data_IF_276038528747
#
_entry.id   IF_276038528747
#
_cell.length_a   1.000
_cell.length_b   1.000
_cell.length_c   1.000
_cell.angle_alpha   90.00
_cell.angle_beta   90.00
_cell.angle_gamma   90.00
#
_symmetry.space_group_name_H-M   'P 1'
#
loop_
_entity.id
_entity.type
_entity.pdbx_description
1 polymer ?
#
# COMPACT_ATOMS: atom_id res chain seq x y z
N UNK A 1 26.11 63.91 21.38
CA UNK A 1 27.75 63.05 20.74
C UNK A 1 27.43 61.54 20.29
N UNK A 2 26.47 61.24 19.43
CA UNK A 2 26.35 60.46 18.86
C UNK A 2 26.73 59.19 17.89
N UNK A 3 28.20 58.67 18.44
CA UNK A 3 28.96 57.77 17.34
C UNK A 3 27.76 56.60 16.31
N UNK A 4 27.78 57.05 14.98
CA UNK A 4 27.43 56.19 14.06
C UNK A 4 28.57 54.90 13.96
N UNK A 5 27.93 54.02 13.21
CA UNK A 5 28.99 53.18 12.56
C UNK A 5 28.61 51.96 12.94
N UNK A 6 28.21 50.59 13.11
CA UNK A 6 29.05 49.48 12.20
C UNK A 6 28.34 48.62 12.07
N UNK A 7 28.41 47.98 10.61
CA UNK A 7 28.26 46.56 9.95
C UNK A 7 26.71 46.36 9.86
N UNK A 8 26.69 46.74 8.58
CA UNK A 8 25.91 45.76 7.58
C UNK A 8 26.29 44.55 7.45
N UNK A 9 26.12 43.48 7.73
CA UNK A 9 26.62 41.88 7.47
C UNK A 9 25.36 41.02 7.21
N UNK A 10 24.65 41.16 6.24
CA UNK A 10 25.50 40.36 4.72
C UNK A 10 25.17 38.72 5.24
N UNK A 11 25.05 38.39 4.05
CA UNK A 11 24.06 36.72 3.70
C UNK A 11 23.53 36.06 4.54
N UNK A 12 22.34 35.40 4.14
CA UNK A 12 22.27 34.64 3.33
C UNK A 12 22.47 32.96 4.31
N UNK A 13 21.73 31.83 4.06
CA UNK A 13 22.28 31.00 4.49
C UNK A 13 21.11 30.40 6.40
N UNK A 14 20.14 29.67 5.93
CA UNK A 14 19.99 28.26 5.61
C UNK A 14 18.15 28.39 5.73
N UNK A 15 17.82 27.83 4.54
CA UNK A 15 16.62 26.69 4.52
C UNK A 15 16.72 25.63 4.79
N UNK A 16 17.09 25.04 6.19
CA UNK A 16 16.65 23.54 6.68
C UNK A 16 15.42 22.86 5.89
N UNK A 17 15.28 23.02 4.97
CA UNK A 17 14.45 21.93 5.43
C UNK A 17 14.64 19.95 5.58
N UNK A 18 13.76 19.96 6.32
CA UNK A 18 13.62 18.38 6.87
C UNK A 18 13.37 17.64 5.21
N UNK A 19 14.17 16.62 5.51
CA UNK A 19 14.30 15.98 4.13
C UNK A 19 13.07 14.89 4.80
N UNK A 20 11.78 15.00 4.53
CA UNK A 20 10.80 14.26 4.84
C UNK A 20 11.28 12.45 4.13
N UNK A 21 11.84 11.85 4.74
CA UNK A 21 12.15 10.42 4.52
C UNK A 21 10.95 9.83 4.62
N UNK A 22 10.72 9.50 3.15
CA UNK A 22 9.34 8.67 2.68
C UNK A 22 9.80 7.39 2.99
N UNK A 23 8.80 7.05 4.34
CA UNK A 23 8.68 6.16 5.30
C UNK A 23 8.04 5.34 3.80
N UNK A 24 8.40 4.61 3.60
CA UNK A 24 7.81 3.23 2.48
C UNK A 24 6.50 2.51 3.22
N UNK A 25 5.64 2.02 2.81
CA UNK A 25 4.71 1.85 3.82
C UNK A 25 5.18 0.49 4.03
N UNK A 26 5.39 0.13 5.45
CA UNK A 26 5.94 -1.02 5.41
C UNK A 26 4.53 -2.01 5.56
N UNK A 27 4.33 -2.70 4.38
CA UNK A 27 3.34 -3.60 3.86
C UNK A 27 3.60 -4.87 4.88
N UNK A 28 2.45 -5.01 5.98
CA UNK A 28 1.97 -6.04 6.95
C UNK A 28 2.88 -7.09 7.17
N UNK A 29 4.00 -6.80 8.46
CA UNK A 29 5.11 -8.06 8.15
C UNK A 29 4.38 -9.07 9.08
N UNK A 30 3.04 -9.32 9.62
CA UNK A 30 2.63 -10.51 10.15
C UNK A 30 1.33 -11.12 9.72
N UNK A 31 1.66 -12.18 8.95
CA UNK A 31 0.61 -12.76 8.10
C UNK A 31 0.69 -14.98 8.33
N UNK A 32 -0.35 -14.82 9.47
CA UNK A 32 0.00 -16.29 9.81
C UNK A 32 -0.56 -17.57 8.97
N UNK A 33 -0.01 -18.32 8.97
CA UNK A 33 -0.21 -19.59 8.44
C UNK A 33 -0.22 -19.79 6.69
N UNK A 34 0.19 -18.92 6.13
CA UNK A 34 0.12 -19.32 4.65
C UNK A 34 1.16 -20.02 4.44
N UNK A 35 1.17 -20.45 3.52
CA UNK A 35 2.37 -21.00 2.06
C UNK A 35 3.37 -19.75 1.70
N UNK A 36 4.56 -19.23 2.42
CA UNK A 36 5.04 -18.02 1.87
C UNK A 36 5.26 -17.66 0.42
N UNK A 37 5.01 -18.90 -0.54
CA UNK A 37 5.10 -18.56 -1.86
C UNK A 37 3.30 -17.73 -2.10
N UNK A 38 1.97 -18.29 -1.79
CA UNK A 38 0.87 -17.66 -2.15
C UNK A 38 0.86 -16.73 -1.86
N UNK A 39 1.42 -16.17 -0.60
CA UNK A 39 1.57 -14.75 -0.47
C UNK A 39 2.32 -13.68 -1.48
N UNK A 40 3.48 -14.03 -1.36
CA UNK A 40 4.27 -13.40 -2.85
C UNK A 40 3.79 -13.36 -3.96
N UNK A 41 2.87 -14.39 -4.70
CA UNK A 41 2.35 -14.40 -5.56
C UNK A 41 0.90 -13.48 -5.18
N UNK A 42 0.05 -13.49 -4.52
CA UNK A 42 -0.69 -12.78 -4.37
C UNK A 42 -0.46 -10.79 -4.39
N UNK A 43 0.60 -10.87 -3.72
CA UNK A 43 1.07 -9.38 -3.75
C UNK A 43 1.57 -8.78 -5.24
N UNK A 44 2.70 -9.75 -6.00
CA UNK A 44 2.63 -9.68 -7.08
C UNK A 44 1.71 -8.86 -7.69
N UNK A 45 0.17 -9.81 -7.99
CA UNK A 45 -0.79 -9.70 -8.76
C UNK A 45 -1.49 -8.75 -8.75
N UNK A 46 -1.58 -8.22 -6.93
CA UNK A 46 -2.15 -7.07 -6.87
C UNK A 46 -1.02 -5.73 -7.07
N UNK A 47 0.04 -5.51 -6.86
CA UNK A 47 0.69 -4.84 -7.54
C UNK A 47 0.89 -4.52 -9.19
N UNK A 48 0.65 -4.97 -9.58
CA UNK A 48 0.30 -5.77 -11.16
C UNK A 48 -0.88 -5.53 -11.80
N UNK A 49 -1.79 -5.68 -11.12
CA UNK A 49 -3.02 -5.76 -12.06
C UNK A 49 -4.03 -4.44 -11.29
N UNK A 50 -4.10 -4.76 -9.26
CA UNK A 50 -5.52 -3.80 -8.96
C UNK A 50 -4.56 -2.57 -8.59
N UNK A 51 -3.47 -2.09 -8.21
CA UNK A 51 -2.83 -0.66 -8.11
C UNK A 51 -2.57 -0.29 -9.25
N UNK A 52 -3.59 -0.23 -10.71
CA UNK A 52 -2.83 0.39 -11.66
C UNK A 52 -4.45 1.61 -11.84
N UNK A 53 -5.02 0.96 -10.84
CA UNK A 53 -6.44 1.79 -11.03
C UNK A 53 -7.02 2.33 -9.18
N UNK A 54 -6.49 2.02 -8.57
CA UNK A 54 -6.83 2.05 -7.48
C UNK A 54 -5.32 2.13 -6.04
N UNK A 55 -5.32 2.37 -5.30
CA UNK A 55 -4.39 2.50 -4.54
C UNK A 55 -4.47 1.24 -3.21
N UNK A 56 -3.18 1.19 -3.19
CA UNK A 56 -3.23 -0.40 -2.01
C UNK A 56 -4.04 0.20 -0.89
N UNK A 57 -4.24 0.70 -0.24
CA UNK A 57 -4.91 1.14 0.88
C UNK A 57 -6.77 1.00 0.37
N UNK A 58 -6.94 1.53 -1.11
CA UNK A 58 -8.41 0.61 -1.09
C UNK A 58 -8.66 -1.19 -1.24
N UNK A 59 -7.23 -1.58 -1.56
CA UNK A 59 -7.70 -2.73 -1.70
C UNK A 59 -7.42 -3.21 -0.17
N UNK A 60 -6.65 -2.98 0.66
CA UNK A 60 -6.40 -3.64 1.78
C UNK A 60 -7.65 -3.44 3.01
N UNK A 61 -8.44 -1.93 2.32
CA UNK A 61 -9.68 -1.85 3.33
C UNK A 61 -10.91 -2.56 3.02
N UNK A 62 -10.94 -3.08 1.45
CA UNK A 62 -12.04 -4.05 1.03
C UNK A 62 -11.53 -5.48 1.95
N UNK A 63 -10.13 -5.85 2.18
CA UNK A 63 -9.83 -7.32 2.71
C UNK A 63 -9.90 -6.90 3.95
N UNK A 64 -10.07 -6.34 4.78
CA UNK A 64 -9.90 -6.03 6.43
C UNK A 64 -11.70 -5.72 6.29
N UNK A 65 -12.55 -5.36 5.37
CA UNK A 65 -13.65 -5.32 5.54
C UNK A 65 -14.43 -6.57 5.18
N UNK A 66 -13.35 -7.78 5.07
CA UNK A 66 -14.03 -8.91 4.52
C UNK A 66 -14.73 -8.89 3.22
N UNK A 67 -15.09 -7.98 2.54
CA UNK A 67 -15.34 -7.67 0.97
C UNK A 67 -15.77 -9.54 0.38
N UNK A 68 -16.30 -9.43 -0.59
CA UNK A 68 -16.41 -10.77 -1.14
C UNK A 68 -15.60 -10.53 -2.74
N UNK A 69 -14.79 -11.07 -2.40
CA UNK A 69 -13.60 -11.06 -3.75
C UNK A 69 -13.76 -11.76 -4.62
N UNK A 70 -14.58 -12.71 -5.10
CA UNK A 70 -15.18 -13.21 -6.45
C UNK A 70 -16.22 -12.10 -7.03
N UNK A 71 -16.76 -11.45 -6.19
CA UNK A 71 -18.16 -10.30 -6.60
C UNK A 71 -16.79 -9.05 -7.06
N UNK A 72 -16.17 -8.69 -5.82
CA UNK A 72 -14.90 -7.62 -6.72
C UNK A 72 -14.12 -8.07 -7.74
N UNK A 73 -13.62 -9.28 -7.95
CA UNK A 73 -13.01 -9.64 -9.23
C UNK A 73 -13.48 -9.32 -10.81
N UNK A 74 -15.10 -9.77 -10.23
CA UNK A 74 -15.91 -9.85 -11.40
C UNK A 74 -16.01 -7.87 -11.82
N UNK A 75 -16.32 -7.21 -10.46
CA UNK A 75 -16.54 -5.79 -10.87
C UNK A 75 -15.44 -5.30 -11.87
N UNK A 76 -13.92 -5.63 -11.23
CA UNK A 76 -12.96 -5.06 -11.65
C UNK A 76 -12.70 -5.51 -12.92
N UNK A 77 -13.03 -6.88 -13.50
CA UNK A 77 -12.85 -7.25 -15.06
C UNK A 77 -13.98 -6.66 -15.94
N UNK A 78 -15.15 -6.36 -15.37
CA UNK A 78 -15.96 -5.63 -16.27
C UNK A 78 -15.47 -4.02 -16.45
N UNK A 79 -14.40 -3.58 -15.64
CA UNK A 79 -14.08 -2.41 -15.67
C UNK A 79 -12.42 -2.55 -16.30
N UNK A 80 -12.55 -3.80 -17.06
CA UNK A 80 -11.14 -3.93 -18.08
C UNK A 80 -9.83 -4.70 -17.35
N UNK A 81 -9.92 -4.64 -15.81
CA UNK A 81 -8.95 -5.84 -15.20
C UNK A 81 -8.80 -6.83 -15.81
N UNK A 82 -7.79 -7.68 -16.38
CA UNK A 82 -8.16 -9.10 -16.98
C UNK A 82 -6.97 -9.50 -15.70
N UNK A 83 -7.70 -10.58 -15.12
CA UNK A 83 -7.24 -12.15 -14.39
C UNK A 83 -7.59 -12.92 -15.08
N UNK A 84 -6.25 -14.06 -15.26
CA UNK A 84 -6.43 -15.55 -15.20
C UNK A 84 -7.27 -16.25 -14.17
N UNK A 85 -7.09 -17.82 -14.14
CA UNK A 85 -8.07 -18.41 -13.61
C UNK A 85 -6.55 -18.83 -12.62
N UNK A 86 -5.91 -18.99 -12.44
CA UNK A 86 -4.59 -18.79 -11.07
C UNK A 86 -4.87 -17.58 -10.56
N UNK A 87 -4.55 -16.56 -10.72
CA UNK A 87 -4.37 -15.30 -10.44
C UNK A 87 -5.74 -15.16 -9.83
N UNK A 88 -6.97 -15.20 -10.48
CA UNK A 88 -8.24 -15.74 -9.40
C UNK A 88 -8.33 -16.30 -8.07
N UNK A 89 -7.66 -17.56 -8.43
CA UNK A 89 -7.64 -18.30 -7.32
C UNK A 89 -6.44 -17.97 -5.95
N UNK A 90 -4.99 -17.41 -6.18
CA UNK A 90 -4.45 -17.41 -6.02
C UNK A 90 -4.61 -15.86 -4.75
N UNK A 91 -5.62 -14.71 -5.89
CA UNK A 91 -5.88 -13.68 -4.39
C UNK A 91 -7.35 -14.64 -3.66
N UNK A 92 -8.06 -15.46 -4.19
CA UNK A 92 -9.61 -15.82 -3.12
C UNK A 92 -8.73 -16.60 -2.09
N UNK A 93 -7.70 -17.28 -2.03
CA UNK A 93 -6.82 -17.97 -1.04
C UNK A 93 -6.10 -16.92 -0.21
N UNK A 94 -5.46 -16.19 -0.52
CA UNK A 94 -5.03 -15.05 0.35
C UNK A 94 -5.94 -14.11 1.00
N UNK A 95 -6.92 -13.64 0.20
CA UNK A 95 -8.35 -13.10 1.12
C UNK A 95 -9.02 -14.17 1.93
N UNK A 96 -9.21 -14.85 1.53
CA UNK A 96 -9.49 -15.75 3.50
C UNK A 96 -8.95 -16.03 4.12
N UNK A 97 -7.79 -15.86 3.80
CA UNK A 97 -6.20 -15.76 5.00
C UNK A 97 -6.45 -14.92 5.52
N UNK A 98 -5.92 -13.60 4.84
CA UNK A 98 -6.24 -12.10 5.57
C UNK A 98 -7.47 -11.26 6.02
N UNK A 99 -8.05 -12.31 6.30
CA UNK A 99 -9.38 -11.91 6.64
C UNK A 99 -9.32 -11.39 8.15
N UNK A 100 -9.24 -10.90 8.71
CA UNK A 100 -8.71 -10.64 10.27
C UNK A 100 -10.16 -10.99 11.25
N UNK A 101 -11.20 -10.70 10.67
CA UNK A 101 -12.35 -11.71 11.41
C UNK A 101 -12.12 -13.39 11.50
N UNK A 102 -11.62 -13.78 10.35
CA UNK A 102 -11.22 -14.80 10.75
C UNK A 102 -10.03 -15.18 11.77
N UNK A 103 -10.71 -15.08 13.05
CA UNK A 103 -9.92 -15.21 14.36
C UNK A 103 -9.88 -17.07 14.66
N UNK A 104 -8.70 -17.34 14.59
CA UNK A 104 -8.65 -18.88 14.44
C UNK A 104 -9.29 -19.19 15.57
N UNK A 105 -10.49 -20.31 15.17
CA UNK A 105 -11.39 -21.24 15.75
C UNK A 105 -10.08 -22.57 16.38
#
# INVERSE_FOLDING_TARGET
MNTRYAAVIAALTLCATPLMAAVAPQGVTNMGNVRGGDMKAARGIIETKCTRCHSGNVIDAAIFANKDMLKIQQEMEKKGVKLNTNEQDVLGIYWKQQNPLKMRK
#
